data_IF_706445098008
#
_entry.id   IF_706445098008
#
_cell.length_a   1.000
_cell.length_b   1.000
_cell.length_c   1.000
_cell.angle_alpha   90.00
_cell.angle_beta   90.00
_cell.angle_gamma   90.00
#
_symmetry.space_group_name_H-M   'P 1'
#
loop_
_entity.id
_entity.type
_entity.pdbx_description
1 polymer ?
#
# COMPACT_ATOMS: atom_id res chain seq x y z
N UNK A 1 6.91 -0.78 0.82
CA UNK A 1 5.93 -0.41 0.22
C UNK A 1 4.98 -1.72 0.78
N UNK A 2 5.06 -2.85 0.60
CA UNK A 2 3.15 -3.43 1.11
C UNK A 2 3.26 -3.19 2.96
N UNK A 3 4.03 -3.47 3.40
CA UNK A 3 3.97 -2.94 5.12
C UNK A 3 3.17 -1.83 5.04
N UNK A 4 3.36 -0.73 4.85
CA UNK A 4 2.57 0.80 4.33
C UNK A 4 1.16 -0.07 4.12
N UNK A 5 0.87 -0.52 3.07
CA UNK A 5 -0.09 -0.65 2.58
C UNK A 5 -0.89 -1.49 3.13
N UNK A 6 -0.48 -2.57 3.56
CA UNK A 6 -1.03 -3.37 4.85
C UNK A 6 -1.90 -2.47 6.23
N UNK A 7 -1.19 -1.50 6.58
CA UNK A 7 -1.34 -0.83 7.49
C UNK A 7 -2.22 0.50 7.13
N UNK A 8 -2.86 0.84 5.78
CA UNK A 8 -3.40 1.45 5.32
C UNK A 8 -4.97 0.77 5.16
N UNK A 9 -4.86 -0.65 4.82
CA UNK A 9 -6.01 -1.27 4.52
C UNK A 9 -6.79 -1.85 6.05
N UNK A 10 -5.73 -2.13 7.13
CA UNK A 10 -6.35 -2.09 8.31
C UNK A 10 -6.67 -1.05 8.79
N UNK A 11 -6.24 0.26 8.82
CA UNK A 11 -6.68 1.63 9.26
C UNK A 11 -8.37 2.02 8.51
N UNK A 12 -8.62 1.97 6.90
CA UNK A 12 -9.50 1.97 6.61
C UNK A 12 -10.34 1.19 6.31
N UNK A 13 -10.39 -0.41 6.51
CA UNK A 13 -11.40 -1.59 6.74
C UNK A 13 -11.84 -1.92 8.39
N UNK A 14 -11.04 -1.18 9.08
CA UNK A 14 -11.75 -1.36 10.84
C UNK A 14 -11.10 -2.94 11.40
N UNK A 15 -10.18 -3.60 9.91
CA UNK A 15 -9.63 -5.04 10.63
C UNK A 15 -8.57 -4.95 11.45
N UNK A 16 -7.87 -5.05 12.25
CA UNK A 16 -6.54 -5.60 12.62
C UNK A 16 -6.29 -6.75 12.05
N UNK A 17 -7.08 -7.82 12.04
CA UNK A 17 -6.79 -9.05 11.00
C UNK A 17 -8.25 -9.25 10.38
N UNK A 18 -8.28 -9.59 9.19
CA UNK A 18 -9.50 -10.29 8.48
C UNK A 18 -9.59 -11.49 8.86
N UNK A 19 -11.04 -11.77 9.11
CA UNK A 19 -11.45 -12.85 9.16
C UNK A 19 -11.32 -13.59 8.21
N UNK A 20 -11.29 -15.16 8.65
CA UNK A 20 -10.92 -16.18 7.20
C UNK A 20 -12.18 -15.59 5.86
N UNK A 21 -12.69 -15.56 5.86
CA UNK A 21 -14.13 -15.60 4.36
C UNK A 21 -13.04 -13.70 4.22
N UNK A 22 -12.74 -13.81 5.09
CA UNK A 22 -12.21 -11.99 4.38
C UNK A 22 -10.62 -11.71 4.00
N UNK A 23 -9.85 -13.37 3.90
CA UNK A 23 -8.60 -12.66 4.01
C UNK A 23 -8.24 -12.77 2.32
N UNK A 24 -8.74 -13.46 1.18
CA UNK A 24 -8.14 -12.90 -0.20
C UNK A 24 -8.70 -11.57 -0.59
N UNK A 25 -9.80 -10.94 -0.04
CA UNK A 25 -10.43 -9.78 -0.22
C UNK A 25 -9.25 -9.13 0.36
N UNK A 26 -8.49 -8.82 1.42
CA UNK A 26 -7.43 -8.41 1.92
C UNK A 26 -6.51 -8.02 1.70
N UNK A 27 -6.32 -9.53 1.10
CA UNK A 27 -4.59 -9.57 1.02
C UNK A 27 -4.76 -9.12 -0.58
N UNK A 28 -5.45 -8.92 -1.30
CA UNK A 28 -5.47 -8.34 -2.73
C UNK A 28 -5.79 -6.71 -2.70
N UNK A 29 -6.76 -6.26 -1.69
CA UNK A 29 -6.54 -5.05 -1.56
C UNK A 29 -5.15 -4.70 -1.23
N UNK A 30 -4.14 -5.14 -0.14
CA UNK A 30 -2.91 -5.00 -0.06
C UNK A 30 -2.58 -4.61 -1.44
N UNK A 31 -2.22 -5.84 -2.22
CA UNK A 31 -1.44 -5.93 -3.15
C UNK A 31 -1.58 -5.04 -3.79
N UNK A 32 -3.23 -4.61 -4.54
CA UNK A 32 -3.50 -3.48 -5.16
C UNK A 32 -2.87 -2.30 -5.02
N UNK A 33 -3.23 -2.06 -3.37
CA UNK A 33 -2.65 -0.68 -3.19
C UNK A 33 -1.19 -0.61 -3.20
N UNK A 34 -0.21 -1.82 -2.93
CA UNK A 34 0.93 -1.79 -3.36
C UNK A 34 2.01 -1.40 -4.24
N UNK A 35 1.05 -1.99 -5.28
CA UNK A 35 1.96 -1.67 -7.05
C UNK A 35 0.93 -0.33 -7.44
N UNK A 36 -0.36 0.17 -7.12
CA UNK A 36 -0.64 1.75 -7.22
C UNK A 36 0.19 2.83 -6.62
N UNK A 37 0.78 2.91 -5.49
CA UNK A 37 1.37 3.59 -4.61
C UNK A 37 3.00 3.27 -5.47
N UNK A 38 3.33 2.04 -5.58
CA UNK A 38 4.78 2.15 -6.62
C UNK A 38 4.74 2.67 -7.75
N UNK A 39 3.96 2.63 -8.72
CA UNK A 39 3.80 3.66 -10.08
C UNK A 39 3.54 4.50 -9.75
N UNK A 40 2.79 5.26 -8.58
CA UNK A 40 2.57 6.68 -8.23
C UNK A 40 3.92 7.29 -8.02
N UNK A 41 4.20 6.42 -7.42
CA UNK A 41 6.18 7.43 -6.66
C UNK A 41 6.99 7.33 -7.68
N UNK A 42 6.71 6.07 -8.81
CA UNK A 42 7.90 5.85 -9.61
C UNK A 42 7.60 7.27 -10.88
N UNK A 43 6.29 7.57 -10.89
CA UNK A 43 6.54 9.14 -11.69
C UNK A 43 6.64 10.35 -11.00
N UNK A 44 7.40 10.64 -9.35
CA UNK A 44 7.33 11.52 -9.10
C UNK A 44 8.70 12.07 -9.52
N UNK A 45 8.80 13.14 -9.66
CA UNK A 45 10.03 14.03 -10.25
C UNK A 45 10.41 14.63 -9.14
N UNK A 46 11.72 14.49 -7.85
CA UNK A 46 12.38 15.14 -7.57
C UNK A 46 13.27 16.47 -7.80
N UNK A 47 12.58 17.74 -7.73
CA UNK A 47 13.43 18.80 -8.07
C UNK A 47 14.01 18.84 -6.08
N UNK A 48 15.54 19.15 -6.44
CA UNK A 48 16.26 19.56 -5.57
C UNK A 48 17.56 18.18 -5.19
N UNK A 49 17.48 17.13 -5.64
CA UNK A 49 18.48 16.25 -5.61
C UNK A 49 20.20 16.91 -6.11
N UNK A 50 20.48 17.99 -5.62
CA UNK A 50 21.46 18.00 -5.60
C UNK A 50 22.63 16.87 -5.43
N UNK A 51 23.13 16.43 -6.54
CA UNK A 51 24.30 15.20 -6.64
C UNK A 51 25.56 16.16 -5.93
N UNK A 52 25.69 15.67 -4.76
CA UNK A 52 26.92 15.99 -3.70
C UNK A 52 27.74 14.95 -4.12
#
# INVERSE_FOLDING_TARGET
MRAAALQYVRKVSGFRAPAAHNQEVFDRAVAEITEATQRLLDGLEIRGAARV
#
